data_IF_315671950552
#
_entry.id   IF_315671950552
#
_cell.length_a   1.000
_cell.length_b   1.000
_cell.length_c   1.000
_cell.angle_alpha   90.00
_cell.angle_beta   90.00
_cell.angle_gamma   90.00
#
_symmetry.space_group_name_H-M   'P 1'
#
loop_
_entity.id
_entity.type
_entity.pdbx_description
1 polymer ?
#
# COMPACT_ATOMS: atom_id res chain seq x y z
N UNK A 1 8.29 -3.00 16.21
CA UNK A 1 6.87 -2.87 15.48
C UNK A 1 6.53 -1.29 15.52
N UNK A 2 7.12 -0.34 15.39
CA UNK A 2 6.75 0.87 15.16
C UNK A 2 6.03 1.66 14.25
N UNK A 3 5.82 1.06 13.07
CA UNK A 3 5.13 1.58 12.23
C UNK A 3 3.66 1.32 12.09
N UNK A 4 3.37 0.34 12.62
CA UNK A 4 1.45 -0.54 12.84
C UNK A 4 1.40 0.58 14.06
N UNK A 5 1.99 0.95 14.95
CA UNK A 5 1.73 1.90 15.95
C UNK A 5 1.29 3.49 15.16
N UNK A 6 2.32 3.93 14.44
CA UNK A 6 2.04 4.95 13.75
C UNK A 6 0.80 5.13 12.49
N UNK A 7 0.63 4.17 12.08
CA UNK A 7 -0.65 3.76 11.22
C UNK A 7 -1.98 3.86 11.81
N UNK A 8 -1.74 3.09 13.47
CA UNK A 8 -2.91 2.98 14.12
C UNK A 8 -3.33 4.64 14.46
N UNK A 9 -2.20 5.27 14.88
CA UNK A 9 -2.16 6.35 15.68
C UNK A 9 -3.29 7.79 14.73
N UNK A 10 -1.98 7.54 13.28
CA UNK A 10 -2.47 8.48 12.39
C UNK A 10 -4.10 8.15 12.07
N UNK A 11 -4.32 6.98 11.89
CA UNK A 11 -6.22 6.34 11.71
C UNK A 11 -6.55 7.61 13.09
N UNK A 12 -6.52 7.31 14.06
CA UNK A 12 -7.39 8.03 15.42
C UNK A 12 -7.53 9.36 15.00
N UNK A 13 -6.27 10.13 14.25
CA UNK A 13 -6.44 11.35 14.31
C UNK A 13 -7.23 11.52 13.30
N UNK A 14 -7.07 10.83 12.03
CA UNK A 14 -8.09 10.91 10.68
C UNK A 14 -9.06 10.76 11.49
N UNK A 15 -9.55 9.89 12.27
CA UNK A 15 -11.32 9.80 12.74
C UNK A 15 -12.03 11.05 13.39
N UNK A 16 -10.78 11.84 13.92
CA UNK A 16 -11.40 12.73 14.66
C UNK A 16 -11.42 14.11 14.16
N UNK A 17 -10.70 13.85 12.46
CA UNK A 17 -10.88 15.30 11.70
C UNK A 17 -11.64 15.07 10.72
N UNK A 18 -13.23 14.15 10.51
CA UNK A 18 -13.81 13.93 9.82
C UNK A 18 -13.82 12.62 8.70
N UNK A 19 -12.71 11.98 8.84
CA UNK A 19 -12.22 11.14 7.83
C UNK A 19 -13.42 10.32 7.70
N UNK A 20 -13.83 10.19 5.86
CA UNK A 20 -14.71 9.02 5.70
C UNK A 20 -14.36 7.82 5.34
N UNK A 21 -13.40 7.53 5.45
CA UNK A 21 -12.55 6.24 5.40
C UNK A 21 -11.64 6.00 4.12
N UNK A 22 -11.33 4.66 4.10
CA UNK A 22 -10.14 4.35 2.67
C UNK A 22 -11.08 3.96 1.45
N UNK A 23 -10.16 3.94 0.74
CA UNK A 23 -11.14 3.88 -0.82
C UNK A 23 -11.78 2.25 -0.83
N UNK A 24 -12.71 1.99 -0.66
CA UNK A 24 -14.02 0.75 -0.80
C UNK A 24 -14.36 0.77 -2.61
N UNK A 25 -14.14 -0.17 -3.21
CA UNK A 25 -14.92 -0.33 -4.64
C UNK A 25 -16.29 -1.67 -4.41
N UNK A 26 -16.85 -1.14 -4.50
CA UNK A 26 -18.24 -1.49 -5.38
C UNK A 26 -19.16 -2.05 -4.19
N UNK A 27 -19.32 -3.44 -4.26
CA UNK A 27 -20.46 -3.89 -3.50
C UNK A 27 -20.64 -3.86 -1.66
N UNK A 28 -19.10 -3.94 -1.39
CA UNK A 28 -18.88 -3.83 -0.35
C UNK A 28 -18.58 -2.46 0.73
N UNK A 29 -18.84 -1.63 -0.11
CA UNK A 29 -19.03 -0.17 0.26
C UNK A 29 -20.43 0.13 0.38
N UNK A 30 -21.57 0.04 -0.45
CA UNK A 30 -22.81 -0.35 -0.37
C UNK A 30 -23.34 -0.85 0.76
N UNK A 31 -22.59 -2.55 0.91
CA UNK A 31 -23.37 -3.54 1.70
C UNK A 31 -22.83 -2.78 3.60
N UNK A 32 -21.36 -2.18 3.32
CA UNK A 32 -20.83 -1.64 4.94
C UNK A 32 -20.65 -0.58 4.95
N UNK A 33 -21.51 0.76 4.92
CA UNK A 33 -20.86 1.83 4.46
C UNK A 33 -19.88 2.59 5.70
N UNK A 34 -20.33 1.87 7.17
CA UNK A 34 -18.74 2.21 7.78
C UNK A 34 -17.03 1.25 7.40
N UNK A 35 -17.69 0.34 7.16
CA UNK A 35 -16.05 -0.65 7.02
C UNK A 35 -15.32 -0.04 6.71
N UNK A 36 -15.19 1.52 5.58
CA UNK A 36 -14.24 2.44 5.16
C UNK A 36 -13.18 3.04 6.50
N UNK A 37 -14.03 3.05 7.85
CA UNK A 37 -13.45 3.77 8.82
C UNK A 37 -12.73 2.74 9.76
N UNK A 38 -12.33 1.60 9.20
CA UNK A 38 -12.27 0.45 10.26
C UNK A 38 -10.48 0.53 9.96
N UNK A 39 -10.35 0.18 11.18
CA UNK A 39 -8.10 -0.38 10.67
C UNK A 39 -8.02 -1.11 9.76
N UNK A 40 -9.30 -2.35 9.55
CA UNK A 40 -8.68 -3.54 9.36
C UNK A 40 -8.55 -2.91 7.38
N UNK A 41 -9.30 -2.11 7.30
CA UNK A 41 -9.66 -2.02 5.88
C UNK A 41 -8.52 -0.55 5.95
N UNK A 42 -7.91 -0.13 6.11
CA UNK A 42 -6.86 0.93 6.38
C UNK A 42 -5.90 0.37 5.60
N UNK A 43 -4.98 1.17 4.50
CA UNK A 43 -4.19 1.21 3.95
C UNK A 43 -2.36 0.87 4.79
N UNK A 44 -1.83 -0.32 4.93
CA UNK A 44 -0.61 -0.53 5.59
C UNK A 44 0.55 1.04 5.27
N UNK A 45 0.10 1.22 4.26
CA UNK A 45 0.95 2.30 3.35
C UNK A 45 0.37 3.41 3.45
N UNK A 46 -0.27 4.02 4.25
CA UNK A 46 -1.21 5.42 3.95
C UNK A 46 -0.64 6.31 3.24
N UNK A 47 -0.96 7.27 2.43
CA UNK A 47 -0.21 8.22 1.89
C UNK A 47 -0.99 9.44 2.61
N UNK A 48 0.60 10.14 2.80
CA UNK A 48 0.51 10.98 4.02
C UNK A 48 -0.79 12.51 3.88
N UNK A 49 -1.20 12.81 2.71
CA UNK A 49 -1.94 13.67 2.28
C UNK A 49 -3.29 12.83 2.09
N UNK A 50 -4.71 13.49 3.30
CA UNK A 50 -6.08 13.07 2.33
C UNK A 50 -6.51 13.79 0.72
N UNK A 51 -6.84 12.83 0.13
CA UNK A 51 -7.51 12.98 -0.75
C UNK A 51 -9.04 13.30 -0.96
N UNK A 52 -9.31 14.42 -1.80
CA UNK A 52 -10.77 14.69 -1.79
C UNK A 52 -11.00 14.40 -3.31
N UNK A 53 -12.06 13.31 -2.43
CA UNK A 53 -12.81 13.14 -4.04
C UNK A 53 -13.75 14.00 -4.01
N UNK A 54 -14.23 14.72 -5.52
CA UNK A 54 -15.26 15.29 -6.13
C UNK A 54 -16.47 14.74 -6.09
N UNK A 55 -16.72 13.60 -6.53
CA UNK A 55 -17.89 12.71 -6.94
C UNK A 55 -18.14 12.56 -5.29
N UNK A 56 -17.87 12.09 -4.56
CA UNK A 56 -18.40 12.13 -3.33
C UNK A 56 -18.50 13.35 -2.37
N UNK A 57 -17.23 14.38 -2.87
CA UNK A 57 -17.16 15.31 -1.62
C UNK A 57 -16.60 15.05 -0.10
N UNK A 58 -16.28 13.75 -0.27
CA UNK A 58 -15.69 13.19 0.74
C UNK A 58 -13.80 12.82 0.67
N UNK A 59 -12.99 13.55 1.87
CA UNK A 59 -11.96 12.87 2.34
C UNK A 59 -11.65 11.63 2.62
N UNK A 60 -10.67 11.08 1.79
CA UNK A 60 -10.47 9.55 1.78
C UNK A 60 -8.78 9.61 1.75
N UNK A 61 -7.92 8.63 2.01
CA UNK A 61 -7.33 8.05 2.34
C UNK A 61 -6.39 7.30 1.51
N UNK A 62 -5.80 7.31 0.29
CA UNK A 62 -5.21 6.36 -0.48
C UNK A 62 -3.94 5.70 -0.27
N UNK A 63 -3.50 4.55 -1.14
CA UNK A 63 -2.34 4.09 -0.49
C UNK A 63 -1.17 5.42 -0.89
N UNK A 64 -0.18 4.76 -0.48
CA UNK A 64 1.44 5.97 -1.10
C UNK A 64 1.35 5.85 -2.11
N UNK A 65 1.75 7.15 -3.22
CA UNK A 65 1.76 7.02 -4.34
C UNK A 65 2.66 6.31 -5.30
N UNK A 66 2.75 5.05 -6.22
CA UNK A 66 3.69 4.35 -6.58
C UNK A 66 5.37 4.45 -6.74
N UNK A 67 5.27 6.24 -7.26
CA UNK A 67 6.21 6.89 -7.95
C UNK A 67 7.49 7.08 -6.79
N UNK A 68 6.94 7.46 -5.36
CA UNK A 68 7.50 7.46 -3.71
C UNK A 68 8.55 6.07 -3.89
N UNK A 69 7.72 5.16 -3.86
CA UNK A 69 8.27 3.44 -4.02
C UNK A 69 9.62 3.43 -4.95
N UNK A 70 9.07 3.49 -6.15
CA UNK A 70 10.43 3.49 -7.03
C UNK A 70 11.09 4.99 -7.08
N UNK A 71 11.48 5.72 -6.60
CA UNK A 71 12.29 6.98 -6.53
C UNK A 71 13.04 6.03 -4.90
N UNK A 72 12.80 5.52 -4.13
CA UNK A 72 13.54 4.90 -2.74
C UNK A 72 14.19 3.97 -3.45
N UNK A 73 13.57 2.89 -4.38
CA UNK A 73 14.51 1.85 -4.96
C UNK A 73 15.38 2.13 -5.78
N UNK A 74 15.53 3.26 -6.41
CA UNK A 74 16.06 3.84 -7.07
C UNK A 74 17.20 4.23 -6.22
N UNK A 75 17.13 5.01 -5.49
CA UNK A 75 17.97 5.50 -4.24
C UNK A 75 18.89 4.23 -3.78
N UNK A 76 18.04 3.24 -3.14
CA UNK A 76 18.78 2.67 -2.39
C UNK A 76 20.17 1.46 -3.62
N UNK A 77 19.24 1.40 -4.76
CA UNK A 77 19.76 0.77 -5.97
C UNK A 77 21.36 1.74 -6.13
N UNK A 78 21.25 2.72 -5.81
CA UNK A 78 22.60 3.30 -6.11
C UNK A 78 23.50 3.66 -5.19
N UNK A 79 22.79 3.70 -4.16
CA UNK A 79 23.73 3.93 -2.76
C UNK A 79 24.31 2.13 -2.45
N UNK A 80 23.39 0.76 -3.18
CA UNK A 80 24.37 -0.63 -3.06
C UNK A 80 25.26 -0.71 -4.13
N UNK A 81 25.24 0.51 -4.94
CA UNK A 81 26.36 0.26 -6.58
C UNK A 81 25.95 -0.56 -7.13
N UNK A 82 24.81 -1.11 -7.05
CA UNK A 82 24.18 -1.37 -8.66
C UNK A 82 24.46 -0.99 -9.58
N UNK A 83 24.89 -1.48 -10.54
CA UNK A 83 25.36 -0.95 -11.89
C UNK A 83 24.21 -1.18 -13.00
N UNK A 84 23.34 -2.23 -12.73
CA UNK A 84 22.19 -2.64 -13.22
C UNK A 84 21.04 -1.91 -12.69
N UNK A 85 20.10 -1.60 -13.85
CA UNK A 85 18.68 -0.65 -13.39
C UNK A 85 18.12 -2.02 -13.10
N UNK A 86 17.57 -1.88 -11.22
CA UNK A 86 16.40 -2.36 -10.59
C UNK A 86 15.19 -1.70 -10.48
N UNK A 87 14.22 -2.43 -10.41
CA UNK A 87 12.77 -1.37 -10.24
C UNK A 87 12.05 -3.11 -9.09
N UNK A 88 11.10 -1.90 -9.11
CA UNK A 88 10.32 -3.23 -8.09
C UNK A 88 9.77 -4.45 -9.31
N UNK A 89 9.46 -4.23 -10.28
CA UNK A 89 9.54 -5.28 -11.32
C UNK A 89 9.92 -6.47 -11.33
N UNK A 90 11.92 -5.82 -11.42
CA UNK A 90 13.14 -6.56 -11.16
C UNK A 90 12.71 -7.62 -10.11
N UNK A 91 13.04 -7.06 -8.67
CA UNK A 91 12.55 -7.82 -7.02
C UNK A 91 11.50 -8.81 -7.50
N UNK A 92 10.09 -8.65 -8.17
CA UNK A 92 9.43 -9.20 -8.34
C UNK A 92 9.90 -10.89 -9.20
N UNK A 93 10.69 -10.52 -10.91
CA UNK A 93 10.95 -12.06 -11.78
C UNK A 93 12.48 -12.02 -10.59
N UNK A 94 13.20 -11.83 -9.75
CA UNK A 94 14.52 -12.22 -9.04
C UNK A 94 13.75 -13.06 -7.95
N UNK A 95 12.34 -12.50 -7.41
CA UNK A 95 12.04 -13.36 -6.70
C UNK A 95 11.07 -15.02 -7.42
N UNK A 96 10.41 -14.44 -8.10
CA UNK A 96 9.83 -15.77 -9.02
C UNK A 96 11.16 -17.06 -9.33
N UNK A 97 12.11 -16.40 -10.02
CA UNK A 97 12.75 -16.95 -10.46
C UNK A 97 13.71 -17.77 -8.92
N UNK A 98 14.11 -16.95 -8.05
CA UNK A 98 14.57 -17.67 -6.75
C UNK A 98 13.61 -18.81 -6.25
N UNK A 99 12.34 -18.64 -6.33
CA UNK A 99 11.66 -20.06 -6.23
C UNK A 99 11.37 -20.64 -6.90
N UNK A 100 11.84 -20.86 -8.15
CA UNK A 100 11.46 -21.95 -9.18
C UNK A 100 13.02 -22.83 -8.72
N UNK A 101 14.02 -22.25 -8.19
CA UNK A 101 15.12 -22.82 -7.88
C UNK A 101 15.01 -23.84 -6.91
N UNK A 102 14.07 -23.81 -6.25
CA UNK A 102 13.50 -24.38 -4.57
C UNK A 102 12.46 -25.22 -5.58
N UNK A 103 12.51 -26.45 -5.80
CA UNK A 103 11.03 -27.19 -6.37
C UNK A 103 10.28 -27.78 -6.05
N UNK A 104 10.99 -27.90 -4.34
CA UNK A 104 9.55 -27.97 -3.40
C UNK A 104 8.49 -27.02 -2.95
N UNK A 105 8.86 -25.72 -3.70
CA UNK A 105 7.86 -24.67 -3.69
C UNK A 105 6.95 -24.64 -4.62
N UNK A 106 7.31 -25.69 -5.62
CA UNK A 106 6.06 -24.93 -6.87
C UNK A 106 5.27 -25.78 -7.03
N UNK A 107 3.94 -25.94 -6.08
CA UNK A 107 2.81 -26.17 -6.01
C UNK A 107 2.08 -25.20 -6.16
N UNK A 108 2.37 -23.98 -6.81
CA UNK A 108 1.47 -23.12 -7.28
C UNK A 108 0.46 -23.65 -8.31
N UNK A 109 -0.68 -23.88 -7.88
CA UNK A 109 -2.11 -24.56 -9.42
C UNK A 109 -1.94 -23.31 -10.24
N UNK A 110 -1.47 -23.22 -11.33
CA UNK A 110 -2.71 -22.56 -12.53
C UNK A 110 -3.92 -22.58 -12.37
#
# INVERSE_FOLDING_TARGET
>A
MAHIENVIELHQKDLKAGYTGAFMFGLLEKKHKDCGKELIWQWFFPAKMLTFVPDSKELRRYHLHESHVQREIKEAVGKAKILKRASAHTFRHSFATHLLRYPYYCRVNC
#
